data_IF_016723617461
#
_entry.id   IF_016723617461
#
_cell.length_a   1.000
_cell.length_b   1.000
_cell.length_c   1.000
_cell.angle_alpha   90.00
_cell.angle_beta   90.00
_cell.angle_gamma   90.00
#
_symmetry.space_group_name_H-M   'P 1'
#
loop_
_entity.id
_entity.type
_entity.pdbx_description
1 polymer ?
#
# COMPACT_ATOMS: atom_id res chain seq x y z
N UNK A 1 -5.71 -9.92 -6.28
CA UNK A 1 -3.90 -9.20 -6.06
C UNK A 1 -3.27 -8.85 -7.24
N UNK A 2 -2.65 -7.26 -7.20
CA UNK A 2 -2.32 -6.45 -8.19
C UNK A 2 -0.76 -6.07 -7.70
N UNK A 3 -0.18 -6.49 -8.57
CA UNK A 3 1.53 -6.06 -8.50
C UNK A 3 1.57 -4.24 -8.88
N UNK A 4 2.27 -3.55 -8.47
CA UNK A 4 2.25 -2.00 -8.79
C UNK A 4 3.79 -1.79 -8.39
N UNK A 5 4.46 -0.57 -9.03
CA UNK A 5 5.63 0.01 -9.02
C UNK A 5 5.12 0.83 -8.11
N UNK A 6 6.79 1.27 -7.79
CA UNK A 6 6.96 2.32 -6.12
C UNK A 6 6.35 3.88 -7.07
N UNK A 7 6.28 4.16 -8.24
CA UNK A 7 6.00 5.25 -8.25
C UNK A 7 3.88 5.28 -9.03
N UNK A 8 3.47 3.97 -8.81
CA UNK A 8 2.21 3.89 -9.34
C UNK A 8 1.43 4.44 -8.02
N UNK A 9 1.88 3.60 -7.05
CA UNK A 9 1.12 4.20 -5.31
C UNK A 9 0.97 5.33 -5.36
N UNK A 10 1.65 6.20 -5.16
CA UNK A 10 1.71 7.48 -5.24
C UNK A 10 0.34 8.22 -5.82
N UNK A 11 -0.07 7.53 -6.58
CA UNK A 11 -1.02 7.87 -6.97
C UNK A 11 -2.61 7.24 -6.81
N UNK A 12 -3.46 8.03 -6.55
CA UNK A 12 -4.84 7.14 -5.60
C UNK A 12 -5.94 6.35 -6.54
N UNK A 13 -6.21 7.30 -8.22
CA UNK A 13 -6.69 6.78 -8.76
C UNK A 13 -6.82 5.61 -9.47
N UNK A 14 -5.23 4.61 -9.73
CA UNK A 14 -5.57 3.43 -10.06
C UNK A 14 -5.82 2.54 -9.06
N UNK A 15 -5.24 2.55 -8.00
CA UNK A 15 -5.50 1.80 -6.93
C UNK A 15 -7.11 1.63 -6.33
N UNK A 16 -7.75 2.64 -6.56
CA UNK A 16 -8.81 3.04 -6.22
C UNK A 16 -9.61 2.30 -7.23
N UNK A 17 -9.58 2.34 -8.37
CA UNK A 17 -10.41 1.68 -9.95
C UNK A 17 -10.30 -0.06 -9.72
N UNK A 18 -9.04 -0.38 -8.76
CA UNK A 18 -8.50 -1.88 -8.44
C UNK A 18 -9.19 -2.37 -7.04
N UNK A 19 -9.86 -1.45 -6.45
CA UNK A 19 -10.37 -1.77 -4.83
C UNK A 19 -11.95 -1.64 -5.33
N UNK A 20 -12.19 -1.11 -6.51
CA UNK A 20 -13.92 -0.77 -7.22
C UNK A 20 -14.08 -2.28 -7.96
N UNK A 21 -13.03 -3.35 -7.97
CA UNK A 21 -13.01 -4.51 -8.62
C UNK A 21 -13.17 -5.34 -7.82
N UNK A 22 -12.80 -5.59 -6.62
CA UNK A 22 -12.44 -5.89 -5.53
C UNK A 22 -11.39 -6.29 -5.00
N UNK A 23 -10.20 -5.47 -5.31
CA UNK A 23 -9.05 -5.54 -4.79
C UNK A 23 -8.79 -5.87 -3.30
N UNK A 24 -8.32 -6.74 -2.59
CA UNK A 24 -8.13 -7.34 -0.78
C UNK A 24 -6.46 -6.68 -0.67
N UNK A 25 -5.93 -6.94 -1.58
CA UNK A 25 -4.03 -7.10 -1.04
C UNK A 25 -3.71 -5.88 -2.46
N UNK A 26 -2.74 -4.98 -2.02
CA UNK A 26 -2.01 -4.48 -3.02
C UNK A 26 0.11 -4.67 -2.54
N UNK A 27 0.03 -5.33 -3.62
CA UNK A 27 1.18 -5.57 -3.96
C UNK A 27 2.33 -4.27 -3.90
N UNK A 28 3.30 -3.88 -3.89
CA UNK A 28 4.35 -2.77 -4.31
C UNK A 28 6.00 -2.76 -3.72
N UNK A 29 6.39 -3.88 -4.61
CA UNK A 29 7.98 -3.98 -4.93
C UNK A 29 8.14 -2.20 -5.19
N UNK A 30 9.33 -1.62 -4.43
CA UNK A 30 9.80 -0.68 -4.86
C UNK A 30 11.05 -0.60 -4.98
N UNK A 31 11.98 0.08 -5.42
CA UNK A 31 13.45 1.35 -5.24
C UNK A 31 13.55 2.51 -5.25
N UNK A 32 13.85 3.12 -4.13
CA UNK A 32 14.10 3.83 -3.57
C UNK A 32 15.91 4.57 -3.17
N UNK A 33 16.33 5.67 -3.51
CA UNK A 33 18.03 5.85 -3.51
C UNK A 33 17.42 6.73 -2.44
N UNK A 34 17.05 7.66 -1.46
CA UNK A 34 16.73 8.57 -0.57
C UNK A 34 15.77 7.97 0.49
N UNK A 35 15.93 7.98 1.51
CA UNK A 35 14.50 8.87 2.68
C UNK A 35 13.54 9.73 2.19
N UNK A 36 13.66 10.54 1.28
CA UNK A 36 12.80 11.01 0.95
C UNK A 36 11.60 10.28 -0.37
N UNK A 37 12.47 9.40 -1.02
CA UNK A 37 11.78 8.79 -2.11
C UNK A 37 11.08 7.69 -1.16
N UNK A 38 11.63 6.75 -0.23
CA UNK A 38 11.06 5.77 0.79
C UNK A 38 9.45 7.05 1.13
N UNK A 39 9.94 7.67 1.96
CA UNK A 39 8.40 8.37 2.84
C UNK A 39 7.27 8.84 1.80
N UNK A 40 7.45 8.83 0.12
CA UNK A 40 6.38 9.32 -0.66
C UNK A 40 5.86 7.78 -0.27
N UNK A 41 6.30 6.69 -1.12
CA UNK A 41 6.14 5.35 -1.47
C UNK A 41 5.15 5.06 0.20
N UNK A 42 6.11 4.85 0.77
CA UNK A 42 5.28 4.70 2.72
C UNK A 42 4.07 5.29 2.69
N UNK A 43 3.94 6.34 2.42
CA UNK A 43 3.00 7.54 3.06
C UNK A 43 2.08 7.20 2.12
N UNK A 44 2.26 6.92 0.94
CA UNK A 44 1.47 6.64 -0.27
C UNK A 44 0.18 5.53 -0.10
N UNK A 45 1.31 4.53 0.49
CA UNK A 45 0.90 3.05 0.19
C UNK A 45 -0.08 2.28 1.64
N UNK A 46 0.53 3.64 3.03
CA UNK A 46 -0.76 3.56 3.61
C UNK A 46 -1.79 4.13 3.62
N UNK A 47 -1.74 5.31 2.77
CA UNK A 47 -3.02 6.04 2.27
C UNK A 47 -3.86 5.44 1.45
N UNK A 48 -3.43 4.30 0.56
CA UNK A 48 -3.85 3.66 -0.09
C UNK A 48 -4.66 2.18 0.45
N UNK A 49 -4.18 2.03 1.86
CA UNK A 49 -4.62 0.94 2.65
C UNK A 49 -6.12 1.80 3.38
N UNK A 50 -5.98 2.76 3.86
CA UNK A 50 -6.81 3.56 4.37
C UNK A 50 -8.19 3.80 3.83
N UNK A 51 -7.86 4.28 2.37
CA UNK A 51 -9.26 4.92 1.54
C UNK A 51 -9.63 3.54 0.83
N UNK A 52 -8.83 2.93 0.62
CA UNK A 52 -9.53 1.66 -0.20
C UNK A 52 -10.00 0.27 0.56
N UNK A 53 -9.99 0.30 1.97
CA UNK A 53 -10.23 -0.67 3.01
C UNK A 53 -9.56 -1.90 2.36
N UNK A 54 -8.52 -1.97 2.41
CA UNK A 54 -7.41 -3.30 1.84
C UNK A 54 -6.31 -3.54 2.72
N UNK A 55 -5.43 -4.79 2.68
CA UNK A 55 -3.94 -4.25 2.65
C UNK A 55 -2.43 -3.84 1.95
N UNK A 56 -2.04 -3.45 2.23
CA UNK A 56 -0.89 -3.39 0.86
C UNK A 56 0.42 -3.40 1.81
N UNK A 57 0.77 -4.24 1.10
CA UNK A 57 2.61 -5.15 1.13
C UNK A 57 3.42 -4.13 0.68
N UNK A 58 4.42 -3.58 1.23
CA UNK A 58 5.36 -2.62 0.40
C UNK A 58 6.56 -3.28 0.80
N UNK A 59 7.68 -3.91 -0.43
CA UNK A 59 8.69 -4.83 -0.41
C UNK A 59 9.67 -4.04 -0.78
N UNK A 60 11.17 -3.32 -0.29
CA UNK A 60 12.19 -2.43 -0.76
C UNK A 60 13.10 -2.97 -1.06
N UNK A 61 13.91 -2.67 -1.82
CA UNK A 61 15.34 -3.05 -2.21
C UNK A 61 16.14 -2.62 -1.30
N UNK A 62 17.04 -3.10 -0.88
CA UNK A 62 17.90 -3.12 0.34
C UNK A 62 19.79 -3.57 -0.39
N UNK A 63 20.63 -2.68 0.54
CA UNK A 63 21.97 -2.72 -0.01
C UNK A 63 22.35 -2.27 -1.31
N UNK A 64 23.65 -1.51 -0.98
CA UNK A 64 24.33 -0.47 -1.89
C UNK A 64 25.08 -1.22 -3.01
N UNK A 65 24.74 -0.94 -4.45
CA UNK A 65 25.36 -1.52 -5.46
C UNK A 65 26.02 -0.48 -6.35
N UNK A 66 27.56 -0.18 -5.58
CA UNK A 66 28.07 0.66 -6.19
C UNK A 66 28.73 0.67 -7.46
N UNK A 67 28.48 -0.33 -8.10
CA UNK A 67 29.03 -0.43 -9.79
C UNK A 67 28.00 -0.35 -10.51
N UNK A 68 26.57 -0.12 -9.80
CA UNK A 68 25.49 -0.40 -10.79
C UNK A 68 24.36 0.75 -11.05
N UNK A 69 25.11 1.49 -12.18
CA UNK A 69 24.10 3.03 -11.93
C UNK A 69 22.99 3.09 -11.78
N UNK A 70 22.34 3.61 -11.15
CA UNK A 70 20.94 4.17 -10.42
C UNK A 70 20.48 2.94 -8.85
N UNK A 71 21.58 2.21 -8.96
CA UNK A 71 21.40 1.30 -8.16
C UNK A 71 22.53 1.07 -6.74
N UNK A 72 23.45 2.51 -6.66
CA UNK A 72 24.56 2.77 -6.07
C UNK A 72 24.01 3.12 -4.78
N UNK A 73 23.17 3.69 -4.34
CA UNK A 73 22.81 3.83 -3.00
C UNK A 73 21.19 3.09 -2.88
N UNK A 74 20.55 2.76 -2.01
CA UNK A 74 19.43 2.07 -1.64
C UNK A 74 18.90 2.71 0.05
N UNK A 75 17.66 3.24 -0.07
CA UNK A 75 17.01 3.08 0.97
C UNK A 75 15.32 2.34 1.31
N UNK A 76 15.02 1.71 1.85
CA UNK A 76 14.30 0.74 2.52
C UNK A 76 13.79 0.45 3.32
N UNK A 77 12.33 0.19 4.13
CA UNK A 77 11.62 -0.86 5.18
C UNK A 77 10.73 -1.23 4.32
N UNK A 78 10.56 -2.82 4.51
CA UNK A 78 9.66 -3.12 4.06
C UNK A 78 8.32 -3.22 4.90
N UNK A 79 6.87 -3.46 4.62
CA UNK A 79 6.12 -3.56 5.58
C UNK A 79 4.67 -3.92 5.06
N UNK A 80 3.91 -4.10 6.33
CA UNK A 80 2.32 -4.55 5.48
C UNK A 80 1.42 -3.10 6.54
N UNK A 81 0.76 -2.56 5.65
CA UNK A 81 -0.30 -1.64 6.01
C UNK A 81 -2.20 -2.38 5.86
N UNK A 82 -2.47 -1.50 7.14
CA UNK A 82 -3.95 -1.96 7.28
C UNK A 82 -4.55 -0.49 7.28
N UNK A 83 -6.46 -0.75 6.78
CA UNK A 83 -6.66 -0.18 7.03
C UNK A 83 -6.95 0.82 8.68
N UNK A 84 -7.51 1.84 8.91
CA UNK A 84 -7.18 2.48 9.81
C UNK A 84 -8.88 2.49 11.08
N UNK A 85 -9.38 1.51 11.44
CA UNK A 85 -10.72 1.14 12.24
C UNK A 85 -10.65 -0.39 13.45
N UNK A 86 -11.50 -0.42 13.95
CA UNK A 86 -11.59 -1.49 14.89
C UNK A 86 -11.20 -2.62 14.25
N UNK A 87 -10.53 -3.38 14.93
CA UNK A 87 -9.94 -4.87 14.69
C UNK A 87 -8.36 -4.78 14.10
N UNK A 88 -8.32 -3.62 13.41
CA UNK A 88 -6.82 -3.16 12.69
C UNK A 88 -6.26 -2.39 13.73
N UNK A 89 -4.87 -2.46 13.43
CA UNK A 89 -3.96 -1.49 14.37
C UNK A 89 -4.31 -0.07 14.23
N UNK A 90 -4.01 0.65 15.38
CA UNK A 90 -4.82 1.77 15.27
C UNK A 90 -3.90 3.10 14.39
N UNK A 91 -2.48 3.00 14.14
CA UNK A 91 -1.60 3.29 13.36
C UNK A 91 -1.48 2.78 11.91
N UNK A 92 -2.13 1.80 11.91
CA UNK A 92 -2.48 1.16 10.15
C UNK A 92 -1.38 0.32 10.14
N UNK A 93 -0.20 -0.23 10.91
CA UNK A 93 0.73 -1.14 10.32
C UNK A 93 0.36 -2.55 11.36
N UNK A 94 0.69 -3.44 10.20
CA UNK A 94 0.28 -4.97 10.71
C UNK A 94 2.10 -5.54 10.84
N UNK A 95 2.97 -5.45 10.46
CA UNK A 95 4.51 -5.47 10.33
C UNK A 95 5.28 -4.61 9.90
N UNK A 96 6.61 -4.25 10.40
CA UNK A 96 7.69 -3.61 9.49
C UNK A 96 9.15 -4.18 9.86
N UNK A 97 9.68 -4.16 8.29
CA UNK A 97 10.82 -4.59 8.58
C UNK A 97 11.80 -3.83 9.22
N UNK A 98 13.28 -4.04 9.77
CA UNK A 98 14.40 -2.96 10.24
C UNK A 98 15.04 -2.26 9.14
N UNK A 99 14.57 -0.83 9.09
CA UNK A 99 15.41 -0.20 7.94
C UNK A 99 16.70 -0.60 7.38
N UNK A 100 16.69 -0.54 5.94
CA UNK A 100 17.53 -1.05 5.51
C UNK A 100 18.44 -2.25 5.35
N UNK A 101 17.89 -3.49 6.51
CA UNK A 101 17.92 -4.55 6.74
C UNK A 101 18.20 -5.65 5.68
N UNK A 102 18.67 -6.77 5.21
CA UNK A 102 18.54 -7.36 4.16
C UNK A 102 17.40 -8.59 5.07
N UNK A 103 16.09 -8.90 5.14
CA UNK A 103 15.31 -9.72 5.81
C UNK A 103 14.67 -10.05 5.10
N UNK A 104 13.48 -11.75 6.10
CA UNK A 104 12.26 -12.11 5.35
C UNK A 104 11.18 -11.32 6.41
N UNK A 105 10.73 -10.31 6.43
CA UNK A 105 9.14 -10.36 6.85
C UNK A 105 7.57 -10.94 6.77
N UNK A 106 7.61 -11.89 7.81
CA UNK A 106 6.60 -12.99 7.53
C UNK A 106 5.11 -12.27 8.60
N UNK A 107 4.27 -12.13 7.82
CA UNK A 107 3.03 -11.56 8.26
C UNK A 107 1.53 -12.34 8.09
N UNK A 108 0.56 -12.49 8.98
CA UNK A 108 -0.40 -13.25 8.92
C UNK A 108 -1.36 -11.36 8.31
N UNK A 109 -1.77 -11.98 7.05
CA UNK A 109 -3.24 -11.04 6.94
C UNK A 109 -5.10 -11.58 7.32
N UNK A 110 -5.93 -11.17 7.67
CA UNK A 110 -7.00 -11.92 7.69
C UNK A 110 -8.07 -11.20 6.76
N UNK A 111 -8.63 -12.26 5.50
CA UNK A 111 -9.32 -11.11 4.98
C UNK A 111 -10.68 -10.92 5.20
N UNK A 112 -11.42 -12.05 6.13
CA UNK A 112 -12.43 -11.62 6.71
C UNK A 112 -12.99 -10.37 7.43
N UNK A 113 -11.94 -9.89 8.01
CA UNK A 113 -12.02 -8.77 8.68
C UNK A 113 -12.02 -7.35 7.97
N UNK A 114 -11.60 -7.73 6.55
CA UNK A 114 -11.82 -6.24 5.44
C UNK A 114 -13.34 -6.45 5.00
N UNK A 115 -13.89 -7.91 5.30
CA UNK A 115 -15.55 -8.02 4.53
C UNK A 115 -16.42 -7.33 5.83
N UNK A 116 -15.81 -8.01 6.85
CA UNK A 116 -16.54 -6.68 8.38
C UNK A 116 -16.06 -5.35 8.10
N UNK A 117 -15.22 -5.05 7.97
CA UNK A 117 -15.24 -3.42 7.61
C UNK A 117 -15.50 -3.19 6.21
N UNK A 118 -16.10 -3.55 5.85
CA UNK A 118 -16.66 -3.21 4.43
C UNK A 118 -18.40 -3.10 4.98
N UNK A 119 -18.75 -3.56 5.98
CA UNK A 119 -20.53 -4.03 5.62
C UNK A 119 -20.65 -3.04 7.30
N UNK A 120 -19.53 -3.34 8.69
CA UNK A 120 -20.00 -3.01 9.55
C UNK A 120 -19.00 -1.48 10.33
N UNK A 121 -17.97 -1.35 9.72
CA UNK A 121 -17.25 -0.13 9.96
C UNK A 121 -17.39 0.90 10.45
N UNK A 122 -16.80 1.76 11.04
CA UNK A 122 -16.65 2.68 12.05
C UNK A 122 -17.05 3.81 10.98
N UNK A 123 -16.27 3.85 10.55
CA UNK A 123 -16.32 4.49 8.89
C UNK A 123 -16.19 3.84 7.25
N UNK A 124 -16.51 3.91 6.24
CA UNK A 124 -16.59 3.20 5.35
C UNK A 124 -16.02 3.81 3.84
N UNK A 125 -14.59 4.39 4.47
CA UNK A 125 -14.25 4.88 2.98
C UNK A 125 -13.95 4.73 1.55
N UNK A 126 -14.43 3.48 1.24
CA UNK A 126 -14.59 2.91 0.34
C UNK A 126 -15.66 3.11 0.24
N UNK A 127 -16.94 3.10 0.32
CA UNK A 127 -18.47 3.08 0.33
C UNK A 127 -19.04 4.21 -0.13
N UNK A 128 -18.54 4.83 1.09
CA UNK A 128 -19.20 6.45 1.48
C UNK A 128 -18.87 7.88 0.47
N UNK A 129 -17.92 6.86 -0.60
CA UNK A 129 -17.20 8.22 -1.82
C UNK A 129 -18.63 9.22 -1.92
N UNK A 130 -18.58 10.33 -2.47
CA UNK A 130 -19.53 10.82 -3.29
C UNK A 130 -19.42 10.72 -4.89
N UNK A 131 -19.96 9.82 -4.70
CA UNK A 131 -20.19 9.04 -6.30
C UNK A 131 -21.48 9.91 -7.26
N UNK A 132 -22.25 10.99 -6.63
CA UNK A 132 -22.88 11.78 -6.94
C UNK A 132 -22.30 13.39 -8.05
N UNK A 133 -21.21 13.41 -7.46
CA UNK A 133 -20.39 14.17 -7.64
C UNK A 133 -19.21 14.08 -8.54
N UNK A 134 -18.91 12.62 -8.51
CA UNK A 134 -17.47 12.18 -9.79
C UNK A 134 -17.51 10.84 -9.88
N UNK A 135 -17.42 10.42 -10.67
CA UNK A 135 -16.62 8.89 -10.90
C UNK A 135 -15.09 8.87 -11.47
N UNK A 136 -14.84 7.86 -11.09
CA UNK A 136 -13.64 7.40 -11.89
C UNK A 136 -13.93 6.58 -13.17
N UNK A 137 -13.08 6.56 -14.42
CA UNK A 137 -13.57 5.61 -15.53
C UNK A 137 -12.51 5.12 -16.29
N UNK A 138 -11.94 4.06 -16.44
CA UNK A 138 -10.71 3.63 -17.32
C UNK A 138 -10.93 3.40 -18.67
N UNK A 139 -10.28 4.63 -19.54
CA UNK A 139 -10.39 4.38 -20.68
C UNK A 139 -10.24 2.88 -21.37
N UNK A 140 -11.62 3.30 -22.38
CA UNK A 140 -11.73 1.73 -23.32
C UNK A 140 -10.33 1.81 -24.31
N UNK A 141 -9.85 0.82 -24.13
CA UNK A 141 -9.00 1.12 -25.66
C UNK A 141 -9.48 0.76 -27.05
#
# INVERSE_FOLDING_TARGET
TLFRSCYDVEFPELSRIMADQGMQILFVPFLTDTQNGYSRVRVCAQARAIENECFVVIAGSVGNLPRVHNMDIQYAQSGVFTPCDFAFPTDGKRAEATPNTEMILVSDVDLDLLNELHTYGSVRNLRDRRHDLYELRVKKQ
#
